data_IF_228900619127
#
_entry.id   IF_228900619127
#
_cell.length_a   1.000
_cell.length_b   1.000
_cell.length_c   1.000
_cell.angle_alpha   90.00
_cell.angle_beta   90.00
_cell.angle_gamma   90.00
#
_symmetry.space_group_name_H-M   'P 1'
#
loop_
_entity.id
_entity.type
_entity.pdbx_description
1 polymer ?
#
# COMPACT_ATOMS: atom_id res chain seq x y z
N UNK A 1 -6.22 31.78 -5.90
CA UNK A 1 -5.97 30.61 -7.31
C UNK A 1 -6.41 29.32 -6.26
N UNK A 2 -6.33 28.16 -6.75
CA UNK A 2 -6.95 26.92 -6.31
C UNK A 2 -5.76 26.10 -6.19
N UNK A 3 -5.07 25.63 -4.70
CA UNK A 3 -3.92 24.91 -4.68
C UNK A 3 -4.17 23.68 -4.84
N UNK A 4 -3.11 22.70 -5.53
CA UNK A 4 -2.93 21.12 -5.77
C UNK A 4 -3.77 20.42 -4.16
N UNK A 5 -3.45 20.96 -3.05
CA UNK A 5 -3.86 20.54 -1.72
C UNK A 5 -5.61 20.66 -1.55
N UNK A 6 -6.11 22.19 -2.51
CA UNK A 6 -7.32 22.46 -2.11
C UNK A 6 -8.06 21.39 -2.95
N UNK A 7 -7.39 21.24 -4.54
CA UNK A 7 -8.06 20.61 -5.44
C UNK A 7 -8.37 19.57 -4.98
N UNK A 8 -7.56 18.50 -4.46
CA UNK A 8 -7.27 17.11 -3.81
C UNK A 8 -8.72 17.07 -2.81
N UNK A 9 -8.60 18.25 -1.50
CA UNK A 9 -9.85 17.83 -0.76
C UNK A 9 -11.36 18.33 -1.87
N UNK A 10 -11.27 18.99 -2.29
CA UNK A 10 -12.34 19.10 -3.06
C UNK A 10 -12.71 17.87 -3.74
N UNK A 11 -12.08 17.29 -4.73
CA UNK A 11 -12.23 16.07 -5.41
C UNK A 11 -12.84 15.09 -4.78
N UNK A 12 -11.89 14.74 -3.41
CA UNK A 12 -12.39 13.75 -2.74
C UNK A 12 -13.89 14.32 -1.86
N UNK A 13 -13.97 15.22 -1.53
CA UNK A 13 -15.48 16.14 -1.19
C UNK A 13 -16.61 15.62 -2.32
N UNK A 14 -16.35 15.62 -3.89
CA UNK A 14 -17.40 15.12 -4.83
C UNK A 14 -17.40 13.87 -5.38
N UNK A 15 -17.01 12.55 -4.52
CA UNK A 15 -16.74 11.47 -4.95
C UNK A 15 -17.60 10.84 -3.47
N UNK A 16 -18.38 9.83 -4.01
CA UNK A 16 -18.73 9.21 -2.90
C UNK A 16 -18.36 8.78 -2.02
N UNK A 17 -18.38 8.23 -0.67
CA UNK A 17 -17.85 7.62 0.26
C UNK A 17 -17.67 6.51 -0.11
N UNK A 18 -16.13 5.77 0.58
CA UNK A 18 -16.12 4.32 0.33
C UNK A 18 -16.80 3.40 0.67
N UNK A 19 -17.71 2.67 -0.17
CA UNK A 19 -18.41 1.12 0.81
C UNK A 19 -17.51 0.60 1.61
N UNK A 20 -17.90 -0.07 2.65
CA UNK A 20 -16.92 -1.49 2.73
C UNK A 20 -17.57 -2.35 2.72
N UNK A 21 -16.70 -3.54 2.85
CA UNK A 21 -17.30 -5.08 2.34
C UNK A 21 -16.47 -5.84 3.70
N UNK A 22 -16.55 -6.66 4.37
CA UNK A 22 -15.82 -8.10 4.59
C UNK A 22 -16.01 -9.10 3.44
N UNK A 23 -14.28 -9.33 3.44
CA UNK A 23 -14.13 -10.85 2.75
C UNK A 23 -12.92 -11.50 3.65
N UNK A 24 -13.35 -12.63 3.23
CA UNK A 24 -11.99 -13.55 3.70
C UNK A 24 -10.74 -13.09 3.31
N UNK A 25 -9.82 -12.96 4.40
CA UNK A 25 -8.42 -12.54 4.70
C UNK A 25 -7.52 -13.24 2.85
N UNK A 26 -8.00 -14.51 2.80
CA UNK A 26 -7.37 -14.80 1.25
C UNK A 26 -7.53 -14.60 0.14
N UNK A 27 -8.30 -13.71 0.22
CA UNK A 27 -8.78 -12.79 -1.09
C UNK A 27 -8.95 -11.33 -1.05
N UNK A 28 -8.15 -10.88 0.53
CA UNK A 28 -8.00 -9.66 1.01
C UNK A 28 -6.81 -9.05 0.24
N UNK A 29 -5.85 -9.67 -0.33
CA UNK A 29 -4.74 -9.13 -0.90
C UNK A 29 -4.44 -7.89 -1.84
N UNK A 30 -3.57 -7.12 -1.86
CA UNK A 30 -3.69 -5.34 -2.27
C UNK A 30 -5.26 -4.70 -2.20
N UNK A 31 -5.88 -5.42 -1.19
CA UNK A 31 -7.03 -3.98 -0.89
C UNK A 31 -6.80 -3.79 0.20
N UNK A 32 -7.63 -2.60 0.57
CA UNK A 32 -6.98 -1.44 1.27
C UNK A 32 -7.76 -1.81 2.96
N UNK A 33 -8.03 -2.01 3.91
CA UNK A 33 -8.47 -1.77 5.59
C UNK A 33 -9.53 -0.57 5.41
N UNK A 34 -11.00 -0.68 5.54
CA UNK A 34 -11.87 0.35 6.26
C UNK A 34 -11.84 0.61 7.94
N UNK A 35 -10.66 -0.01 8.69
CA UNK A 35 -10.50 0.15 9.81
C UNK A 35 -9.24 -0.77 10.98
N UNK A 36 -8.74 -0.33 11.71
CA UNK A 36 -7.95 -0.37 12.51
C UNK A 36 -8.15 -2.12 13.15
N UNK A 37 -6.82 -3.06 12.74
CA UNK A 37 -6.81 -4.07 13.97
C UNK A 37 -5.98 -4.32 14.58
N UNK A 38 -6.19 -4.69 15.78
CA UNK A 38 -5.32 -4.71 17.07
C UNK A 38 -4.97 -6.61 17.33
N UNK A 39 -4.19 -6.56 17.76
CA UNK A 39 -3.62 -7.83 18.29
C UNK A 39 -4.65 -8.10 19.25
N UNK A 40 -5.17 -9.69 19.58
CA UNK A 40 -6.47 -10.58 20.11
C UNK A 40 -5.61 -11.25 21.20
N UNK A 41 -4.15 -11.30 21.28
CA UNK A 41 -3.40 -12.04 22.03
C UNK A 41 -2.02 -11.65 21.29
N UNK A 42 -1.05 -11.81 22.38
CA UNK A 42 0.65 -11.59 22.26
C UNK A 42 0.81 -12.50 21.17
N UNK A 43 1.83 -11.91 20.88
CA UNK A 43 2.67 -13.00 19.89
C UNK A 43 4.52 -12.79 20.27
N UNK A 44 5.02 -13.96 20.83
CA UNK A 44 4.39 -15.51 20.62
C UNK A 44 3.35 -15.67 21.82
N UNK A 45 2.34 -16.51 21.66
CA UNK A 45 0.77 -16.35 22.50
C UNK A 45 2.00 -17.13 23.90
N UNK A 46 2.91 -17.49 24.13
CA UNK A 46 3.45 -18.20 25.17
C UNK A 46 4.73 -18.17 25.35
N UNK A 47 5.11 -18.28 26.24
CA UNK A 47 6.88 -18.61 26.28
C UNK A 47 7.70 -19.64 26.18
N UNK A 48 8.51 -20.01 23.96
CA UNK A 48 8.70 -21.09 23.63
C UNK A 48 10.05 -21.44 23.90
N UNK A 49 10.79 -22.20 23.17
CA UNK A 49 11.81 -22.64 22.62
C UNK A 49 12.41 -21.86 21.37
N UNK A 50 13.37 -21.35 21.51
CA UNK A 50 14.30 -20.84 20.53
C UNK A 50 15.26 -22.14 19.81
N UNK A 51 15.50 -23.04 20.41
CA UNK A 51 16.44 -24.03 19.82
C UNK A 51 15.96 -25.65 20.42
N UNK A 52 16.46 -26.40 19.48
CA UNK A 52 16.36 -27.76 19.86
C UNK A 52 17.24 -28.19 20.83
N UNK A 53 16.49 -28.55 21.95
CA UNK A 53 17.51 -28.88 23.11
C UNK A 53 16.95 -29.30 24.38
N UNK A 54 17.12 -29.08 25.49
CA UNK A 54 16.97 -29.45 26.56
C UNK A 54 16.46 -28.27 27.55
N UNK A 55 15.26 -27.92 28.03
CA UNK A 55 14.74 -27.48 29.18
C UNK A 55 15.00 -27.58 30.34
N UNK A 56 15.80 -26.72 30.80
CA UNK A 56 16.45 -26.95 32.42
C UNK A 56 15.87 -26.66 33.75
N UNK A 57 15.74 -27.49 34.97
CA UNK A 57 15.21 -26.33 36.23
C UNK A 57 16.15 -25.37 36.82
N UNK A 58 17.63 -24.92 36.08
CA UNK A 58 18.59 -24.35 37.07
C UNK A 58 19.63 -24.23 36.03
N UNK A 59 20.25 -22.87 35.95
CA UNK A 59 21.66 -22.53 34.98
C UNK A 59 22.91 -23.24 35.26
N UNK A 60 23.05 -24.25 36.73
CA UNK A 60 23.81 -24.60 37.12
C UNK A 60 25.15 -25.83 35.72
N UNK A 61 25.81 -26.04 35.46
CA UNK A 61 26.47 -27.18 34.95
C UNK A 61 26.35 -28.04 35.90
N UNK A 62 26.24 -29.11 35.17
CA UNK A 62 26.41 -30.37 35.84
C UNK A 62 25.86 -31.67 34.86
N UNK A 63 25.39 -32.42 35.41
CA UNK A 63 24.52 -33.91 34.83
C UNK A 63 23.19 -33.97 35.46
N UNK A 64 22.29 -33.85 34.66
CA UNK A 64 20.53 -33.76 34.98
C UNK A 64 19.91 -35.12 34.40
N UNK A 65 19.20 -35.48 35.41
CA UNK A 65 18.48 -36.88 34.90
C UNK A 65 17.14 -36.02 33.78
N UNK A 66 17.00 -37.24 32.47
CA UNK A 66 16.27 -36.96 31.46
C UNK A 66 15.22 -36.62 31.94
N UNK A 67 14.21 -36.14 31.69
CA UNK A 67 12.70 -36.21 31.60
C UNK A 67 11.70 -36.70 30.22
N UNK A 68 10.60 -36.52 30.30
CA UNK A 68 9.32 -36.58 29.10
C UNK A 68 10.10 -35.37 28.12
N UNK A 69 10.10 -35.68 26.81
CA UNK A 69 9.92 -35.21 26.18
C UNK A 69 8.93 -34.03 25.56
N UNK A 70 9.05 -32.62 25.27
CA UNK A 70 8.05 -31.48 25.17
C UNK A 70 8.06 -31.52 22.96
N UNK A 71 7.38 -31.34 22.54
CA UNK A 71 6.94 -31.34 21.27
C UNK A 71 6.35 -30.03 21.01
N UNK A 72 6.37 -29.11 19.95
CA UNK A 72 6.04 -28.34 19.65
C UNK A 72 4.38 -28.85 19.41
N UNK A 73 3.12 -28.00 19.98
CA UNK A 73 2.05 -28.27 20.09
C UNK A 73 1.79 -29.03 21.85
N UNK A 74 2.63 -29.42 22.43
CA UNK A 74 1.88 -30.35 23.76
C UNK A 74 1.70 -29.55 24.87
N UNK A 75 0.98 -29.40 25.39
CA UNK A 75 0.96 -28.58 26.71
C UNK A 75 1.78 -29.51 27.62
N UNK A 76 2.83 -28.90 28.36
CA UNK A 76 4.00 -28.68 29.32
C UNK A 76 3.19 -29.64 30.85
N UNK A 77 2.59 -28.86 30.82
CA UNK A 77 1.45 -29.29 32.16
C UNK A 77 1.36 -30.91 31.92
N UNK A 78 0.79 -31.10 31.02
CA UNK A 78 -0.68 -32.78 30.89
C UNK A 78 1.24 -33.33 30.73
N UNK A 79 2.23 -33.10 29.80
CA UNK A 79 3.16 -34.09 30.01
C UNK A 79 3.81 -34.46 31.06
N UNK A 80 4.00 -33.23 32.11
CA UNK A 80 5.14 -33.25 33.09
C UNK A 80 4.50 -33.46 34.36
N UNK A 81 3.03 -33.35 34.52
CA UNK A 81 2.40 -33.22 35.81
C UNK A 81 2.61 -32.53 36.81
N UNK A 82 3.00 -31.44 36.44
CA UNK A 82 3.72 -30.40 37.62
C UNK A 82 5.18 -29.19 36.76
N UNK A 83 5.69 -28.65 37.63
CA UNK A 83 6.37 -28.21 36.96
C UNK A 83 7.74 -29.12 36.62
N UNK A 84 9.27 -28.15 35.44
CA UNK A 84 9.80 -28.71 35.82
C UNK A 84 10.98 -28.97 36.60
N UNK A 85 11.14 -30.64 36.47
CA UNK A 85 12.05 -31.07 37.91
C UNK A 85 12.63 -32.17 37.42
N UNK A 86 13.16 -32.14 35.81
CA UNK A 86 14.60 -32.85 35.21
C UNK A 86 15.02 -31.97 33.99
N UNK A 87 15.48 -32.36 33.26
CA UNK A 87 16.25 -31.59 32.28
C UNK A 87 15.34 -32.46 30.78
N UNK A 88 14.28 -31.73 30.34
CA UNK A 88 13.65 -32.15 29.43
C UNK A 88 13.62 -31.98 28.12
N UNK A 89 13.87 -32.98 27.05
CA UNK A 89 14.16 -32.39 25.93
C UNK A 89 12.85 -31.45 25.09
N UNK A 90 13.78 -30.81 24.37
CA UNK A 90 12.06 -29.63 24.19
C UNK A 90 12.39 -29.58 22.48
N UNK A 91 11.45 -29.04 21.75
CA UNK A 91 11.58 -28.75 20.17
C UNK A 91 11.66 -27.03 20.63
N UNK A 92 12.18 -26.72 19.30
CA UNK A 92 11.88 -24.99 18.91
C UNK A 92 10.46 -24.83 18.33
N UNK A 93 9.86 -24.06 18.92
CA UNK A 93 8.28 -23.52 18.91
C UNK A 93 8.04 -24.00 20.11
N UNK A 94 8.25 -25.39 20.90
CA UNK A 94 7.29 -25.67 21.91
C UNK A 94 7.26 -25.09 23.06
N UNK A 95 6.01 -25.04 23.95
CA UNK A 95 5.67 -24.17 24.75
C UNK A 95 6.98 -24.40 25.82
N UNK A 96 7.31 -23.35 26.57
CA UNK A 96 8.51 -23.82 27.81
C UNK A 96 7.77 -24.22 29.32
N UNK A 97 7.89 -25.13 29.71
CA UNK A 97 7.49 -25.63 30.90
C UNK A 97 7.43 -24.43 32.47
N UNK A 98 6.52 -24.21 33.16
CA UNK A 98 7.45 -23.92 34.47
C UNK A 98 8.05 -24.05 34.68
N UNK A 99 8.92 -23.18 36.09
CA UNK A 99 10.30 -24.08 36.06
C UNK A 99 11.37 -24.13 35.62
N UNK A 100 11.13 -23.85 34.11
CA UNK A 100 12.42 -23.76 33.64
C UNK A 100 13.02 -22.06 33.35
N UNK A 101 14.37 -22.06 33.67
CA UNK A 101 15.63 -21.47 34.17
C UNK A 101 16.18 -21.17 32.42
N UNK A 102 16.46 -22.26 31.62
CA UNK A 102 16.92 -22.07 30.55
C UNK A 102 16.71 -22.99 29.68
N UNK A 103 17.37 -22.71 28.47
CA UNK A 103 17.46 -23.67 27.38
C UNK A 103 18.16 -24.43 26.89
N UNK A 104 19.28 -25.15 27.01
CA UNK A 104 20.89 -25.52 26.34
C UNK A 104 20.40 -26.37 24.85
N UNK A 105 21.18 -25.51 23.91
CA UNK A 105 21.01 -26.69 22.42
C UNK A 105 21.67 -27.85 23.07
N UNK A 106 21.00 -28.69 21.52
CA UNK A 106 21.77 -30.00 21.62
C UNK A 106 23.38 -30.00 21.39
N UNK A 107 23.81 -29.35 20.89
CA UNK A 107 24.58 -28.87 20.03
C UNK A 107 25.96 -29.04 21.41
N UNK A 108 25.75 -28.06 22.34
CA UNK A 108 26.09 -27.81 23.85
C UNK A 108 26.01 -29.10 24.92
N UNK A 109 25.24 -30.15 24.48
CA UNK A 109 25.05 -31.50 25.33
C UNK A 109 26.15 -32.51 25.14
N UNK A 110 26.26 -33.41 26.34
CA UNK A 110 27.21 -34.18 26.21
C UNK A 110 26.32 -35.49 26.60
N UNK A 111 26.17 -36.95 25.62
CA UNK A 111 26.12 -36.51 24.47
C UNK A 111 24.98 -35.64 23.68
N UNK A 112 25.54 -35.48 22.36
CA UNK A 112 25.07 -34.00 21.85
C UNK A 112 24.17 -34.99 20.98
N UNK A 113 22.79 -35.61 21.60
CA UNK A 113 21.34 -36.32 21.24
C UNK A 113 20.36 -35.95 22.46
N UNK A 114 19.25 -36.49 22.13
CA UNK A 114 18.12 -36.41 22.69
C UNK A 114 18.27 -37.85 23.49
N UNK A 115 18.31 -37.93 24.54
CA UNK A 115 18.17 -39.18 25.13
C UNK A 115 16.45 -39.15 26.39
N UNK A 116 16.58 -40.72 26.14
CA UNK A 116 15.05 -41.52 26.48
C UNK A 116 14.95 -40.70 28.05
N UNK A 117 13.49 -40.64 28.69
CA UNK A 117 13.83 -40.54 29.92
C UNK A 117 13.93 -41.46 31.19
N UNK A 118 14.84 -40.81 31.75
CA UNK A 118 15.52 -41.83 33.28
C UNK A 118 16.67 -41.52 32.25
N UNK A 119 17.52 -41.55 31.30
CA UNK A 119 19.11 -41.15 31.53
C UNK A 119 19.61 -40.49 32.29
N UNK A 120 20.90 -39.85 31.63
CA UNK A 120 21.66 -38.40 32.11
C UNK A 120 22.26 -37.85 31.00
N UNK A 121 21.61 -36.25 31.05
CA UNK A 121 22.34 -35.38 30.10
C UNK A 121 23.72 -34.74 31.13
N UNK A 122 24.89 -34.63 30.42
CA UNK A 122 25.56 -33.36 30.79
C UNK A 122 25.33 -31.88 29.79
N UNK A 123 25.18 -30.89 30.74
CA UNK A 123 24.97 -29.51 30.40
C UNK A 123 26.17 -28.53 30.87
N UNK A 124 26.41 -27.82 29.91
CA UNK A 124 27.27 -26.55 30.48
C UNK A 124 26.44 -25.33 31.07
N UNK A 125 27.12 -24.62 31.88
CA UNK A 125 26.25 -23.41 32.86
C UNK A 125 25.60 -22.36 31.13
N UNK A 126 24.51 -22.21 31.61
CA UNK A 126 23.91 -21.14 30.90
C UNK A 126 23.56 -19.89 31.41
N UNK A 127 22.67 -19.03 31.10
CA UNK A 127 22.29 -17.90 31.75
C UNK A 127 20.77 -17.81 31.91
N UNK A 128 20.11 -17.29 32.82
CA UNK A 128 18.97 -16.77 32.89
C UNK A 128 18.16 -16.45 31.64
N UNK A 129 16.95 -17.25 31.39
CA UNK A 129 16.36 -17.14 30.35
C UNK A 129 16.64 -17.40 28.78
N UNK A 130 17.97 -17.99 28.78
CA UNK A 130 19.04 -18.26 27.72
C UNK A 130 17.80 -18.90 27.13
N UNK A 131 18.24 -19.00 25.24
CA UNK A 131 17.23 -19.23 24.42
C UNK A 131 15.72 -19.19 24.71
N UNK A 132 15.00 -18.63 25.63
CA UNK A 132 13.38 -18.49 25.63
C UNK A 132 13.01 -17.13 25.13
N UNK A 133 12.05 -17.72 23.96
CA UNK A 133 11.20 -16.55 23.47
C UNK A 133 10.30 -16.49 24.34
N UNK A 134 10.03 -15.23 24.83
CA UNK A 134 9.03 -15.09 25.49
C UNK A 134 7.72 -14.32 24.78
N UNK A 135 6.65 -14.63 25.78
CA UNK A 135 5.32 -14.13 25.35
C UNK A 135 5.63 -12.70 24.93
N UNK A 136 4.90 -11.91 23.83
CA UNK A 136 4.50 -11.08 23.33
C UNK A 136 6.28 -10.12 22.64
N UNK A 137 6.81 -11.02 22.86
CA UNK A 137 8.52 -10.25 22.24
C UNK A 137 8.12 -9.43 20.85
N UNK A 138 7.49 -10.39 20.40
CA UNK A 138 6.96 -9.26 18.88
C UNK A 138 5.59 -8.39 18.66
N UNK A 139 4.97 -8.61 19.35
CA UNK A 139 3.82 -7.73 19.52
C UNK A 139 2.64 -8.33 21.13
N UNK A 140 2.63 -7.46 21.56
CA UNK A 140 1.67 -7.80 23.03
C UNK A 140 0.21 -7.50 22.59
N UNK A 141 -0.35 -8.02 23.27
CA UNK A 141 -2.17 -8.08 23.20
C UNK A 141 -2.63 -6.55 22.65
N UNK A 142 -3.33 -6.28 22.19
CA UNK A 142 -4.03 -4.99 22.29
C UNK A 142 -3.31 -4.00 20.95
N UNK A 143 -1.71 -4.33 20.71
CA UNK A 143 -0.90 -3.55 20.14
C UNK A 143 -1.24 -3.45 18.43
N UNK A 144 -1.40 -2.69 18.33
CA UNK A 144 -2.10 -2.10 16.80
C UNK A 144 -1.22 -2.71 15.59
N UNK A 145 -1.91 -4.03 15.33
CA UNK A 145 -1.33 -4.99 14.09
C UNK A 145 -1.48 -4.54 12.94
N UNK A 146 -2.14 -3.67 12.24
CA UNK A 146 -2.64 -3.26 10.97
C UNK A 146 -3.50 -2.04 11.11
N UNK A 147 -3.18 -1.19 10.48
CA UNK A 147 -4.11 0.46 10.30
C UNK A 147 -4.91 0.69 9.47
N UNK A 148 -6.37 1.25 9.72
CA UNK A 148 -6.81 2.19 8.66
C UNK A 148 -6.35 2.43 7.46
N UNK A 149 -7.10 2.03 6.18
CA UNK A 149 -5.98 2.76 4.83
C UNK A 149 -4.61 2.26 4.54
N UNK A 150 -4.49 1.15 5.69
CA UNK A 150 -3.50 0.00 5.17
C UNK A 150 -3.66 -0.26 3.66
N UNK A 151 -2.62 -1.01 2.80
CA UNK A 151 -2.57 -1.98 1.93
C UNK A 151 -2.69 -3.57 2.35
N UNK A 152 -3.30 -4.16 2.15
CA UNK A 152 -3.11 -5.82 2.68
C UNK A 152 -1.58 -6.19 1.87
N UNK A 153 -0.50 -5.82 2.11
CA UNK A 153 0.42 -6.61 1.70
C UNK A 153 0.58 -8.53 2.23
N UNK A 154 1.50 -9.07 1.05
CA UNK A 154 1.37 -10.50 1.74
C UNK A 154 1.99 -10.96 3.39
N UNK A 155 2.82 -9.76 3.83
CA UNK A 155 3.47 -9.89 5.05
C UNK A 155 2.37 -9.27 5.99
N UNK A 156 1.53 -8.31 5.90
CA UNK A 156 0.53 -7.89 6.20
C UNK A 156 -0.92 -8.90 6.79
N UNK A 157 -0.95 -9.72 5.22
CA UNK A 157 -2.07 -11.13 5.33
C UNK A 157 -1.96 -12.44 6.26
N UNK A 158 -0.10 -12.66 6.41
CA UNK A 158 0.22 -13.51 7.10
C UNK A 158 0.60 -12.75 8.80
N UNK A 159 0.65 -11.75 8.96
CA UNK A 159 0.46 -11.47 10.33
C UNK A 159 -1.00 -11.40 10.54
N UNK A 160 -1.65 -11.21 10.18
CA UNK A 160 -3.21 -11.20 10.49
C UNK A 160 -3.77 -12.69 10.53
N UNK A 161 -3.27 -13.36 10.04
CA UNK A 161 -3.71 -15.00 9.72
C UNK A 161 -3.11 -15.78 11.37
N UNK A 162 -1.67 -15.38 11.78
CA UNK A 162 -1.50 -15.40 12.44
C UNK A 162 -1.81 -14.89 14.26
N UNK A 163 -2.88 -14.26 13.85
CA UNK A 163 -3.73 -13.93 15.12
C UNK A 163 -5.44 -14.47 15.01
N UNK A 164 -5.02 -15.21 14.07
CA UNK A 164 -6.66 -16.20 13.70
C UNK A 164 -7.40 -15.43 13.14
N UNK A 165 -7.22 -14.44 12.19
CA UNK A 165 -7.94 -13.42 11.81
C UNK A 165 -8.25 -14.33 10.28
N UNK A 166 -9.45 -14.83 9.80
CA UNK A 166 -10.28 -15.12 9.17
C UNK A 166 -10.51 -14.44 7.88
N UNK A 167 -11.06 -12.88 8.49
CA UNK A 167 -11.87 -11.61 7.78
C UNK A 167 -11.30 -10.82 8.11
N UNK A 168 -11.40 -10.20 6.90
CA UNK A 168 -11.11 -8.82 6.80
C UNK A 168 -12.19 -7.40 6.45
N UNK A 169 -12.38 -6.00 6.99
CA UNK A 169 -12.97 -5.79 6.43
C UNK A 169 -12.73 -4.27 5.84
N UNK A 170 -12.60 -4.00 4.36
CA UNK A 170 -12.04 -3.59 3.52
C UNK A 170 -12.81 -2.42 2.60
N UNK A 171 -12.40 -1.69 2.08
CA UNK A 171 -13.01 -0.65 0.73
C UNK A 171 -12.84 -1.70 -0.10
N UNK A 172 -14.35 -1.32 -0.97
CA UNK A 172 -14.64 -1.77 -2.07
C UNK A 172 -14.05 -1.14 -2.66
N UNK A 173 -13.18 -2.24 -3.52
CA UNK A 173 -12.78 -1.24 -5.27
C UNK A 173 -13.75 -0.33 -5.40
N UNK A 174 -13.32 1.13 -6.18
CA UNK A 174 -14.17 1.80 -6.61
C UNK A 174 -14.23 1.21 -8.07
N UNK A 175 -15.35 1.83 -8.84
CA UNK A 175 -15.57 1.48 -10.22
C UNK A 175 -15.65 2.66 -10.80
N UNK A 176 -14.44 2.99 -11.92
CA UNK A 176 -14.58 4.10 -12.40
C UNK A 176 -14.99 3.58 -14.46
N UNK A 177 -15.66 4.92 -14.94
CA UNK A 177 -15.34 4.81 -16.36
C UNK A 177 -14.36 5.32 -16.48
N UNK A 178 -13.51 5.35 -17.68
CA UNK A 178 -12.75 6.15 -18.33
C UNK A 178 -12.95 6.59 -19.69
N UNK A 179 -13.32 8.11 -19.79
CA UNK A 179 -13.52 8.56 -20.54
C UNK A 179 -12.27 9.33 -21.48
N UNK A 180 -11.57 8.75 -22.83
CA UNK A 180 -10.59 9.62 -23.29
C UNK A 180 -10.91 9.99 -25.08
N UNK A 181 -10.23 10.53 -25.95
CA UNK A 181 -10.62 10.93 -26.80
C UNK A 181 -10.44 12.31 -27.12
N UNK A 182 -10.74 12.41 -28.35
CA UNK A 182 -10.40 14.21 -29.23
C UNK A 182 -10.38 13.65 -30.86
N UNK A 183 -11.00 14.89 -31.63
CA UNK A 183 -10.58 14.29 -33.41
C UNK A 183 -9.92 14.27 -33.52
N UNK A 184 -8.39 14.07 -32.44
CA UNK A 184 -6.93 13.89 -32.90
C UNK A 184 -6.58 12.38 -32.77
N UNK A 185 -7.61 12.14 -32.05
CA UNK A 185 -7.68 10.61 -31.57
C UNK A 185 -8.30 9.57 -32.31
N UNK A 186 -7.35 8.54 -32.98
CA UNK A 186 -7.75 7.51 -34.04
C UNK A 186 -6.83 7.06 -35.39
N UNK A 187 -7.47 6.56 -36.35
CA UNK A 187 -6.99 6.66 -37.60
C UNK A 187 -7.07 7.51 -38.66
N UNK A 188 -5.71 8.01 -39.21
CA UNK A 188 -5.80 9.21 -40.16
C UNK A 188 -4.33 9.57 -40.40
N UNK A 189 -4.11 10.45 -41.58
CA UNK A 189 -2.74 10.89 -41.25
C UNK A 189 -2.29 12.09 -40.48
N UNK A 190 -3.50 12.89 -39.97
CA UNK A 190 -3.22 13.72 -38.90
C UNK A 190 -3.27 12.68 -37.09
N UNK A 191 -4.17 11.39 -36.99
CA UNK A 191 -4.43 11.09 -35.95
C UNK A 191 -3.24 10.33 -34.89
N UNK A 192 -3.58 10.89 -33.66
CA UNK A 192 -2.24 10.14 -32.58
C UNK A 192 -2.87 9.15 -31.94
N UNK A 193 -1.95 7.77 -31.61
CA UNK A 193 -2.73 6.70 -30.73
C UNK A 193 -3.21 8.13 -29.56
N UNK A 194 -4.31 6.38 -28.87
CA UNK A 194 -4.72 7.04 -27.69
C UNK A 194 -3.78 6.38 -26.71
N UNK A 195 -2.88 7.80 -25.85
CA UNK A 195 -1.65 7.19 -24.98
C UNK A 195 -2.34 7.30 -23.20
N UNK A 196 -3.93 7.68 -23.29
CA UNK A 196 -4.25 8.14 -21.75
C UNK A 196 -5.14 6.88 -21.73
N UNK A 197 -5.82 6.16 -22.51
CA UNK A 197 -6.62 5.24 -21.89
C UNK A 197 -5.66 3.73 -21.05
N UNK A 198 -4.42 3.37 -21.89
CA UNK A 198 -4.00 2.68 -21.59
C UNK A 198 -2.92 2.80 -20.19
N UNK A 199 -2.60 4.19 -19.96
CA UNK A 199 -2.52 4.91 -18.88
C UNK A 199 -2.80 5.08 -17.73
N UNK A 200 -4.28 5.41 -17.66
CA UNK A 200 -5.10 5.47 -16.63
C UNK A 200 -5.97 4.35 -16.24
N UNK A 201 -6.09 2.93 -17.16
CA UNK A 201 -5.91 1.77 -16.84
C UNK A 201 -5.34 1.55 -15.78
N UNK A 202 -3.74 1.48 -16.10
CA UNK A 202 -2.42 0.64 -15.68
C UNK A 202 -2.84 1.55 -14.03
N UNK A 203 -2.95 3.41 -14.23
CA UNK A 203 -2.70 3.81 -12.53
C UNK A 203 -4.01 3.26 -11.88
N UNK A 204 -5.31 3.24 -12.12
CA UNK A 204 -6.48 2.58 -11.76
C UNK A 204 -6.21 1.28 -10.92
N UNK A 205 -5.68 0.39 -12.13
CA UNK A 205 -5.42 -0.86 -11.24
C UNK A 205 -4.56 -0.81 -9.95
N UNK A 206 -3.31 -0.13 -10.47
CA UNK A 206 -2.28 0.08 -9.27
C UNK A 206 -3.60 0.67 -8.03
N UNK A 207 -3.65 1.62 -8.62
CA UNK A 207 -4.23 2.18 -7.14
C UNK A 207 -5.76 1.33 -6.30
N UNK A 208 -5.77 -0.08 -6.84
CA UNK A 208 -7.00 -0.94 -6.74
C UNK A 208 -8.27 -0.27 -7.01
N UNK A 209 -8.55 0.24 -8.29
CA UNK A 209 -10.08 0.94 -8.62
C UNK A 209 -10.08 0.20 -9.65
N UNK A 210 -10.95 -0.54 -10.04
CA UNK A 210 -11.85 -1.14 -10.83
C UNK A 210 -12.45 -0.10 -12.40
N UNK A 211 -11.87 -1.00 -13.22
CA UNK A 211 -12.71 -0.48 -14.56
C UNK A 211 -13.41 -0.72 -15.37
N UNK A 212 -14.47 -0.38 -15.04
CA UNK A 212 -15.85 -0.91 -15.48
C UNK A 212 -16.06 -0.79 -16.68
N UNK A 213 -15.51 0.39 -17.59
CA UNK A 213 -15.83 0.40 -19.14
C UNK A 213 -14.70 1.75 -19.44
N UNK A 214 -15.12 1.86 -20.72
CA UNK A 214 -14.67 2.79 -21.50
C UNK A 214 -15.65 3.68 -22.46
N UNK A 215 -16.06 4.88 -22.32
CA UNK A 215 -16.20 5.72 -23.62
C UNK A 215 -15.43 6.42 -24.47
N UNK A 216 -15.12 6.58 -25.76
CA UNK A 216 -14.91 7.05 -26.38
C UNK A 216 -15.28 8.21 -26.96
N UNK A 217 -14.68 9.50 -26.90
CA UNK A 217 -15.76 11.03 -27.14
C UNK A 217 -15.02 10.75 -28.69
N UNK A 218 -15.92 11.62 -29.41
CA UNK A 218 -15.53 12.50 -30.54
C UNK A 218 -15.74 14.19 -30.49
N UNK A 219 -15.85 14.41 -31.35
CA UNK A 219 -15.97 16.35 -30.79
C UNK A 219 -17.63 16.62 -30.72
N UNK A 220 -18.73 15.96 -31.00
CA UNK A 220 -19.96 15.33 -30.85
C UNK A 220 -20.51 16.00 -29.15
N UNK A 221 -21.32 16.81 -28.79
CA UNK A 221 -21.59 16.67 -27.60
C UNK A 221 -23.01 16.05 -27.37
N UNK A 222 -24.29 15.56 -28.55
CA UNK A 222 -25.31 14.69 -28.26
C UNK A 222 -24.37 13.22 -28.28
N UNK A 223 -23.24 12.88 -29.42
CA UNK A 223 -23.28 11.50 -29.35
C UNK A 223 -22.62 11.36 -27.68
N UNK A 224 -21.19 12.17 -27.42
CA UNK A 224 -21.26 12.13 -26.11
C UNK A 224 -22.12 12.53 -24.50
N UNK A 225 -23.21 13.13 -25.21
CA UNK A 225 -23.83 12.89 -24.00
C UNK A 225 -24.84 11.73 -23.39
N UNK A 226 -25.01 10.72 -25.11
CA UNK A 226 -25.64 9.53 -25.45
C UNK A 226 -24.91 8.70 -24.84
N UNK A 227 -23.36 8.76 -25.18
CA UNK A 227 -22.28 7.69 -24.50
C UNK A 227 -22.07 7.44 -23.10
N UNK A 228 -22.63 8.53 -22.33
CA UNK A 228 -22.13 8.61 -21.16
C UNK A 228 -23.84 8.25 -20.41
N UNK A 229 -24.81 8.74 -21.07
CA UNK A 229 -25.71 8.07 -20.01
C UNK A 229 -25.72 6.31 -20.46
N UNK A 230 -25.52 5.75 -21.82
CA UNK A 230 -25.70 4.43 -22.01
C UNK A 230 -24.49 3.83 -20.43
N UNK A 231 -23.05 4.38 -20.10
CA UNK A 231 -21.61 3.71 -20.23
C UNK A 231 -22.43 3.65 -18.42
N UNK A 232 -23.08 4.80 -18.44
CA UNK A 232 -23.12 4.72 -16.61
C UNK A 232 -24.52 3.95 -16.34
N UNK A 233 -25.18 3.32 -17.20
CA UNK A 233 -26.85 2.73 -16.78
C UNK A 233 -26.14 1.79 -17.15
N UNK A 234 -24.97 0.89 -17.99
CA UNK A 234 -24.83 -0.14 -18.31
C UNK A 234 -24.01 -1.33 -16.68
N UNK A 235 -22.97 0.22 -16.64
CA UNK A 235 -22.11 -0.28 -15.60
C UNK A 235 -22.11 0.20 -14.42
N UNK A 236 -22.68 1.24 -13.73
CA UNK A 236 -23.36 1.66 -12.11
C UNK A 236 -22.07 2.07 -12.02
N UNK A 237 -20.99 2.92 -12.25
CA UNK A 237 -19.63 3.32 -12.09
C UNK A 237 -20.08 4.41 -10.50
N UNK A 238 -18.94 4.52 -9.75
CA UNK A 238 -19.09 5.63 -8.43
C UNK A 238 -18.46 6.68 -9.44
N UNK A 239 -17.56 6.41 -10.18
CA UNK A 239 -17.46 8.14 -10.93
C UNK A 239 -16.62 7.74 -12.21
N UNK A 240 -16.99 8.73 -13.09
CA UNK A 240 -16.20 8.75 -14.56
C UNK A 240 -14.84 10.09 -14.40
N UNK A 241 -14.10 9.24 -15.22
CA UNK A 241 -12.76 9.87 -14.99
C UNK A 241 -12.41 10.51 -16.59
N UNK A 242 -12.21 11.47 -17.19
CA UNK A 242 -12.11 11.94 -18.07
C UNK A 242 -10.40 12.44 -18.43
N UNK A 243 -9.80 12.30 -19.46
CA UNK A 243 -8.44 13.01 -19.97
C UNK A 243 -8.60 13.59 -21.21
N UNK A 244 -8.68 14.87 -21.35
CA UNK A 244 -9.24 16.02 -22.39
C UNK A 244 -11.16 16.63 -22.38
N UNK A 245 -10.88 17.51 -23.59
CA UNK A 245 -11.99 17.95 -23.87
C UNK A 245 -12.31 19.09 -22.52
N UNK A 246 -11.25 19.71 -21.90
CA UNK A 246 -11.57 20.82 -20.63
C UNK A 246 -10.59 22.11 -20.71
N UNK A 247 -10.17 22.21 -21.82
CA UNK A 247 -9.11 23.43 -21.66
C UNK A 247 -10.43 24.39 -22.17
N UNK A 248 -9.54 26.05 -22.55
CA UNK A 248 -10.26 26.89 -22.99
C UNK A 248 -10.38 27.10 -24.50
N UNK A 249 -10.10 25.94 -24.83
CA UNK A 249 -10.60 25.89 -26.45
C UNK A 249 -11.95 26.02 -26.83
N UNK A 250 -12.12 25.91 -28.22
CA UNK A 250 -13.71 26.32 -28.44
C UNK A 250 -14.41 25.00 -28.89
N UNK A 251 -14.03 23.79 -28.78
CA UNK A 251 -13.94 22.65 -28.68
C UNK A 251 -13.92 21.32 -28.30
N UNK A 252 -14.02 21.95 -26.93
CA UNK A 252 -14.30 21.35 -25.40
C UNK A 252 -15.37 20.76 -25.41
N UNK A 253 -15.51 19.65 -25.93
CA UNK A 253 -17.18 18.96 -25.85
C UNK A 253 -17.06 18.63 -24.59
N UNK A 254 -16.28 18.03 -23.53
CA UNK A 254 -16.67 17.41 -22.21
C UNK A 254 -17.06 18.41 -21.78
N UNK A 255 -16.94 19.92 -21.48
CA UNK A 255 -16.98 20.75 -20.85
C UNK A 255 -18.44 21.13 -21.14
N UNK A 256 -19.17 20.81 -22.66
CA UNK A 256 -20.49 21.40 -23.13
C UNK A 256 -21.66 20.41 -22.37
N UNK A 257 -21.47 19.22 -22.09
CA UNK A 257 -22.15 18.45 -21.53
C UNK A 257 -21.81 18.30 -20.07
N UNK A 258 -20.94 18.41 -19.62
CA UNK A 258 -20.91 18.38 -18.27
C UNK A 258 -21.18 19.48 -17.03
N UNK A 259 -22.18 19.53 -16.04
CA UNK A 259 -22.35 20.57 -14.90
C UNK A 259 -21.66 20.44 -14.12
N UNK A 260 -20.26 21.61 -13.69
CA UNK A 260 -19.70 21.67 -12.43
C UNK A 260 -18.31 22.58 -12.66
N UNK A 261 -17.36 22.76 -11.99
CA UNK A 261 -16.32 23.75 -11.92
C UNK A 261 -15.09 23.07 -12.87
N UNK A 262 -14.74 24.08 -13.54
CA UNK A 262 -13.60 23.75 -14.74
C UNK A 262 -12.70 25.24 -14.69
N UNK A 263 -11.56 25.09 -14.03
CA UNK A 263 -11.17 25.94 -14.00
C UNK A 263 -8.74 25.64 -14.22
N UNK A 264 -8.42 26.19 -13.19
CA UNK A 264 -7.27 26.46 -13.18
C UNK A 264 -6.62 26.09 -11.42
N UNK A 265 -5.52 25.03 -11.63
CA UNK A 265 -4.96 24.63 -10.41
C UNK A 265 -3.14 25.05 -10.67
N UNK A 266 -3.07 25.43 -9.44
CA UNK A 266 -1.55 26.05 -9.55
C UNK A 266 -0.49 25.22 -9.41
N UNK A 267 -0.49 24.40 -10.25
CA UNK A 267 0.63 23.42 -11.06
C UNK A 267 0.95 23.27 -12.12
N UNK A 268 2.18 22.47 -12.27
CA UNK A 268 2.62 21.91 -13.72
C UNK A 268 3.45 20.94 -13.59
N UNK A 269 2.88 19.67 -14.54
CA UNK A 269 2.20 19.94 -15.75
C UNK A 269 0.81 19.55 -15.20
N UNK A 270 -1.02 20.10 -15.60
CA UNK A 270 -2.02 19.92 -15.28
C UNK A 270 -2.48 21.51 -14.70
N UNK A 271 -2.54 22.10 -15.29
CA UNK A 271 -2.85 23.70 -14.35
C UNK A 271 -4.64 23.18 -14.93
N UNK A 272 -5.14 22.82 -15.97
CA UNK A 272 -6.55 22.72 -16.02
C UNK A 272 -6.91 21.73 -15.98
N UNK A 273 -8.16 21.98 -15.18
CA UNK A 273 -9.11 20.45 -14.34
C UNK A 273 -10.41 21.00 -14.03
N UNK A 274 -11.11 19.86 -13.80
CA UNK A 274 -12.48 19.59 -13.94
C UNK A 274 -13.34 19.12 -12.72
N UNK A 275 -14.48 19.18 -12.03
CA UNK A 275 -15.10 18.45 -11.00
C UNK A 275 -16.47 18.98 -11.13
N UNK A 276 -16.90 18.02 -11.49
CA UNK A 276 -18.47 18.12 -12.38
C UNK A 276 -19.45 16.94 -12.18
N UNK A 277 -20.81 17.12 -12.29
CA UNK A 277 -21.65 15.92 -12.17
C UNK A 277 -21.93 15.38 -13.77
N UNK A 278 -22.38 14.12 -14.10
CA UNK A 278 -23.59 13.88 -15.40
C UNK A 278 -24.25 13.22 -14.52
N UNK A 279 -25.63 13.82 -14.49
CA UNK A 279 -26.74 13.59 -13.56
C UNK A 279 -26.36 13.42 -12.37
N UNK A 280 -26.27 12.24 -11.32
CA UNK A 280 -25.97 12.17 -9.91
C UNK A 280 -24.64 11.36 -9.80
N UNK A 281 -24.33 11.17 -11.12
CA UNK A 281 -22.65 10.63 -11.33
C UNK A 281 -21.64 11.70 -11.34
N UNK A 282 -20.58 11.32 -10.31
CA UNK A 282 -19.55 12.47 -10.56
C UNK A 282 -18.34 12.18 -11.29
N UNK A 283 -17.68 13.53 -12.11
CA UNK A 283 -16.56 13.32 -13.19
C UNK A 283 -15.92 14.29 -12.82
N UNK A 284 -15.03 13.34 -12.74
CA UNK A 284 -13.38 14.01 -12.53
C UNK A 284 -12.65 14.40 -13.74
N UNK A 285 -12.57 15.75 -14.23
CA UNK A 285 -11.84 16.10 -15.60
C UNK A 285 -10.49 16.45 -15.42
N UNK A 286 -9.71 15.70 -16.33
CA UNK A 286 -7.84 15.35 -15.94
C UNK A 286 -7.81 16.28 -17.67
N UNK A 287 -6.28 17.10 -17.25
CA UNK A 287 -6.25 17.66 -19.04
C UNK A 287 -5.83 16.30 -19.59
N UNK A 288 -5.68 16.56 -21.67
CA UNK A 288 -5.57 15.82 -22.21
C UNK A 288 -3.92 15.40 -22.27
N UNK A 289 -3.20 16.22 -21.77
CA UNK A 289 -1.44 15.52 -22.36
C UNK A 289 -1.29 14.61 -21.49
N UNK A 290 -0.95 13.09 -21.75
CA UNK A 290 -0.57 12.19 -21.09
C UNK A 290 0.18 12.38 -19.08
N UNK A 291 1.02 13.44 -19.48
CA UNK A 291 1.93 13.50 -18.55
C UNK A 291 1.17 14.25 -17.23
N UNK A 292 0.37 15.56 -17.74
CA UNK A 292 -0.82 15.94 -17.24
C UNK A 292 -1.69 15.09 -16.59
N UNK A 293 -2.30 14.28 -17.15
CA UNK A 293 -3.20 13.33 -17.30
C UNK A 293 -2.42 12.41 -15.78
N UNK A 294 -1.06 11.76 -15.82
CA UNK A 294 -0.11 11.21 -14.87
C UNK A 294 -0.47 11.49 -13.85
N UNK A 295 0.31 13.24 -13.22
CA UNK A 295 0.36 13.99 -12.48
C UNK A 295 -0.95 13.98 -11.92
N UNK A 296 -2.08 14.66 -12.34
CA UNK A 296 -3.58 14.67 -11.70
C UNK A 296 -4.12 13.54 -11.20
N UNK A 297 -3.72 11.89 -12.23
CA UNK A 297 -4.44 11.49 -11.40
C UNK A 297 -3.73 10.77 -9.99
N UNK A 298 -2.32 10.58 -10.33
CA UNK A 298 -1.77 10.22 -8.52
C UNK A 298 -2.16 11.28 -7.67
N UNK A 299 -2.45 12.60 -7.76
CA UNK A 299 -2.61 13.72 -6.94
C UNK A 299 -3.99 13.61 -6.42
N UNK A 300 -4.98 13.51 -7.47
CA UNK A 300 -6.50 13.71 -7.25
C UNK A 300 -7.80 12.62 -6.89
N UNK A 301 -7.01 11.42 -7.94
CA UNK A 301 -7.87 10.37 -8.09
C UNK A 301 -7.34 9.00 -7.30
N UNK A 302 -6.46 9.07 -7.62
CA UNK A 302 -5.37 7.32 -6.68
C UNK A 302 -5.89 7.51 -5.25
N UNK A 303 -5.92 8.65 -4.17
CA UNK A 303 -5.92 8.69 -2.99
C UNK A 303 -7.54 8.97 -2.68
N UNK A 304 -8.82 9.67 -3.76
CA UNK A 304 -9.50 9.66 -3.77
C UNK A 304 -10.36 8.28 -3.45
N UNK A 305 -10.05 7.65 -4.75
CA UNK A 305 -10.77 6.43 -5.13
C UNK A 305 -10.31 5.27 -4.63
N UNK A 306 -9.05 5.06 -4.72
CA UNK A 306 -8.38 3.85 -4.43
C UNK A 306 -7.22 4.35 -3.39
N UNK A 307 -6.09 3.45 -3.16
CA UNK A 307 -4.67 3.69 -2.62
C UNK A 307 -3.86 4.33 -3.93
N UNK A 308 -2.73 5.09 -2.95
CA UNK A 308 -1.81 6.52 -3.11
C UNK A 308 -0.75 5.53 -2.41
N UNK A 309 1.06 5.57 -2.38
CA UNK A 309 1.52 5.40 -1.49
C UNK A 309 1.94 6.99 -1.09
N UNK A 310 2.31 6.62 0.25
CA UNK A 310 2.55 8.17 0.70
C UNK A 310 4.00 8.61 0.40
N UNK A 311 3.26 10.28 -0.24
CA UNK A 311 5.27 10.48 -0.15
C UNK A 311 5.61 10.96 1.02
N UNK A 312 6.95 11.00 0.48
CA UNK A 312 8.49 10.97 1.38
C UNK A 312 8.88 12.32 1.07
N UNK A 313 10.23 12.29 2.10
CA UNK A 313 11.80 13.53 1.68
C UNK A 313 12.87 12.74 1.40
N UNK A 314 13.69 12.98 0.10
CA UNK A 314 14.44 12.77 -0.22
C UNK A 314 15.60 13.68 -0.60
N UNK A 315 16.94 14.09 -0.26
CA UNK A 315 17.81 14.63 -1.31
C UNK A 315 17.66 15.07 -2.28
N UNK A 316 17.74 16.40 -3.02
CA UNK A 316 18.08 16.43 -4.86
C UNK A 316 19.18 16.05 -5.14
N UNK A 317 19.36 15.54 -6.34
CA UNK A 317 20.63 15.06 -6.84
C UNK A 317 21.03 16.40 -7.86
N UNK A 318 20.56 17.14 -8.13
CA UNK A 318 20.70 18.71 -8.73
C UNK A 318 20.16 19.69 -8.49
N UNK A 319 20.53 21.36 -8.40
CA UNK A 319 19.78 21.98 -7.95
C UNK A 319 18.89 22.39 -8.95
N UNK A 320 17.81 22.83 -8.93
CA UNK A 320 16.63 23.05 -9.87
C UNK A 320 16.14 24.66 -9.55
N UNK A 321 15.59 25.39 -10.55
CA UNK A 321 14.98 26.82 -10.22
C UNK A 321 13.36 26.14 -10.32
N UNK A 322 12.46 26.45 -9.21
CA UNK A 322 10.99 26.29 -9.27
C UNK A 322 10.42 27.38 -10.15
N UNK A 323 9.08 27.32 -11.00
CA UNK A 323 8.45 28.40 -11.52
C UNK A 323 7.95 29.63 -10.26
N UNK A 324 7.60 30.75 -10.84
CA UNK A 324 7.42 31.50 -9.78
C UNK A 324 6.34 31.28 -8.98
N UNK A 325 5.08 31.15 -9.91
CA UNK A 325 3.64 30.75 -9.14
C UNK A 325 3.13 29.70 -9.47
N UNK A 326 3.87 28.66 -10.06
CA UNK A 326 3.13 27.32 -9.76
C UNK A 326 3.83 26.26 -9.29
N UNK A 327 3.22 25.19 -8.48
CA UNK A 327 4.26 23.93 -7.70
C UNK A 327 4.26 23.17 -9.08
N UNK A 328 5.73 22.29 -9.38
CA UNK A 328 6.01 21.59 -10.38
C UNK A 328 6.01 20.28 -9.61
N UNK A 329 5.60 19.09 -10.59
CA UNK A 329 5.72 17.83 -10.45
C UNK A 329 6.35 17.53 -11.63
N UNK A 330 7.88 17.44 -11.23
CA UNK A 330 8.32 16.37 -11.95
C UNK A 330 9.16 14.86 -11.85
N UNK A 331 8.97 14.60 -13.03
CA UNK A 331 8.88 13.39 -13.36
C UNK A 331 10.47 12.73 -12.80
N UNK A 332 11.08 11.42 -11.84
CA UNK A 332 11.97 11.65 -11.72
C UNK A 332 12.34 9.93 -11.21
N UNK A 333 13.30 9.73 -10.83
CA UNK A 333 13.92 8.12 -10.08
C UNK A 333 14.16 8.26 -8.63
N UNK A 334 14.38 7.81 -7.76
CA UNK A 334 14.74 7.94 -6.17
C UNK A 334 15.33 6.52 -6.24
N UNK A 335 16.87 6.84 -5.45
CA UNK A 335 17.77 5.85 -5.42
C UNK A 335 17.92 6.35 -3.54
N UNK A 336 19.05 6.85 -3.48
CA UNK A 336 19.45 7.77 -2.31
C UNK A 336 19.07 9.56 -2.40
N UNK A 337 18.82 9.94 -3.36
CA UNK A 337 18.61 11.40 -3.90
C UNK A 337 17.78 11.59 -4.89
N UNK A 338 16.55 12.50 -5.42
CA UNK A 338 15.53 12.65 -6.32
C UNK A 338 16.43 12.82 -7.60
N UNK A 339 16.51 12.24 -8.84
CA UNK A 339 16.81 12.73 -9.83
C UNK A 339 15.54 12.86 -10.97
N UNK A 340 15.75 14.25 -11.44
CA UNK A 340 14.87 14.74 -11.96
C UNK A 340 14.88 14.20 -13.21
N UNK A 341 14.11 13.06 -14.27
CA UNK A 341 13.94 13.01 -16.08
C UNK A 341 13.51 13.88 -16.84
N UNK A 342 14.35 14.26 -17.72
CA UNK A 342 13.66 15.15 -19.05
C UNK A 342 12.77 16.24 -18.82
N UNK A 343 12.90 17.37 -19.68
CA UNK A 343 12.17 17.96 -19.42
C UNK A 343 10.72 18.67 -18.69
N UNK A 344 10.72 20.04 -18.39
CA UNK A 344 9.34 20.37 -17.70
C UNK A 344 8.01 19.78 -18.71
N UNK A 345 8.05 19.84 -19.64
CA UNK A 345 6.69 19.73 -20.63
C UNK A 345 5.86 18.36 -20.44
N UNK A 346 4.26 18.79 -20.76
CA UNK A 346 3.82 17.71 -20.74
C UNK A 346 3.32 16.46 -21.72
N UNK A 347 4.16 16.98 -22.89
CA UNK A 347 3.99 16.11 -23.93
C UNK A 347 4.95 15.05 -24.42
N UNK A 348 6.46 15.48 -23.46
CA UNK A 348 7.20 14.47 -23.01
C UNK A 348 7.16 13.17 -22.49
N UNK A 349 6.19 12.41 -23.12
CA UNK A 349 5.87 11.48 -22.64
C UNK A 349 7.31 10.21 -22.68
N UNK A 350 8.15 10.02 -23.64
CA UNK A 350 8.63 9.08 -23.99
C UNK A 350 10.29 9.21 -22.63
N UNK A 351 10.14 10.56 -22.56
CA UNK A 351 10.96 10.92 -21.43
C UNK A 351 10.74 10.59 -20.46
N UNK A 352 9.20 10.18 -19.95
CA UNK A 352 8.93 10.00 -18.52
C UNK A 352 8.71 8.46 -18.52
N UNK A 353 9.24 7.44 -19.55
CA UNK A 353 8.94 5.75 -19.14
C UNK A 353 9.77 5.54 -17.94
N UNK A 354 11.21 5.87 -17.84
CA UNK A 354 11.89 5.33 -16.70
C UNK A 354 11.10 6.26 -15.10
N UNK A 355 10.22 7.23 -15.32
CA UNK A 355 9.95 7.56 -13.82
C UNK A 355 9.31 6.50 -13.37
N UNK A 356 9.65 6.74 -11.93
CA UNK A 356 9.41 5.67 -10.21
C UNK A 356 8.69 6.93 -9.65
N UNK A 357 8.75 7.92 -9.76
CA UNK A 357 8.37 8.89 -8.85
C UNK A 357 7.69 10.43 -9.54
N UNK A 358 7.13 11.36 -9.35
CA UNK A 358 7.21 12.26 -9.02
C UNK A 358 7.36 13.35 -7.99
N UNK A 359 8.67 14.43 -8.39
CA UNK A 359 9.46 14.93 -7.60
C UNK A 359 8.88 16.69 -7.47
N UNK A 360 8.45 17.53 -6.26
CA UNK A 360 7.17 18.29 -5.79
C UNK A 360 8.76 19.64 -6.07
N UNK A 361 8.83 20.85 -6.84
CA UNK A 361 8.99 21.40 -6.68
C UNK A 361 8.23 22.88 -6.60
N UNK A 362 8.86 23.42 -4.67
CA UNK A 362 7.91 24.27 -4.50
C UNK A 362 8.06 25.64 -5.32
N UNK A 363 6.97 26.50 -5.81
CA UNK A 363 6.80 27.74 -6.41
C UNK A 363 7.94 28.66 -6.07
N UNK A 364 8.65 28.93 -6.43
CA UNK A 364 9.32 30.42 -6.23
C UNK A 364 10.56 30.40 -6.27
N UNK A 365 10.84 29.03 -5.63
CA UNK A 365 11.96 28.57 -4.96
C UNK A 365 13.29 27.97 -5.67
N UNK A 366 14.30 28.83 -5.41
CA UNK A 366 15.81 27.37 -5.96
C UNK A 366 15.85 27.00 -4.86
N UNK A 367 16.33 25.73 -5.47
CA UNK A 367 16.88 24.26 -4.68
C UNK A 367 18.31 24.31 -4.66
N UNK A 368 18.89 23.73 -4.17
CA UNK A 368 20.07 23.57 -4.35
C UNK A 368 20.06 21.77 -4.49
N UNK A 369 21.40 20.76 -4.91
CA UNK A 369 21.87 19.97 -4.76
C UNK A 369 21.86 19.47 -3.32
N UNK A 370 21.44 18.43 -2.84
CA UNK A 370 21.26 17.53 -1.09
C UNK A 370 20.06 18.64 -0.56
N UNK A 371 19.35 19.46 -0.73
CA UNK A 371 18.25 20.16 -0.35
C UNK A 371 17.12 18.98 -0.26
N UNK A 372 16.38 18.86 0.76
CA UNK A 372 15.32 18.05 0.99
C UNK A 372 13.55 17.81 -0.03
N UNK A 373 13.34 17.47 -0.85
CA UNK A 373 12.51 17.77 -1.64
C UNK A 373 11.39 16.15 -1.46
N UNK A 374 10.12 16.40 -1.47
CA UNK A 374 9.05 15.62 -1.48
C UNK A 374 9.07 15.01 -2.72
N UNK A 375 8.51 13.54 -2.94
CA UNK A 375 8.76 13.04 -3.91
C UNK A 375 7.31 11.65 -3.45
N UNK A 376 6.75 11.59 -5.00
CA UNK A 376 4.85 11.11 -4.66
C UNK A 376 5.67 9.50 -5.77
N UNK A 377 6.04 8.61 -5.01
CA UNK A 377 5.80 6.92 -5.78
C UNK A 377 4.49 6.95 -6.68
N UNK A 378 5.23 6.54 -8.02
CA UNK A 378 4.08 6.54 -9.52
C UNK A 378 3.24 4.89 -9.08
#
# INVERSE_FOLDING_TARGET
>A
MRTPETHAREVAAALPARQVTTVALHRAQDMVLSADIHAGFPSPRFDNSQMDGYALPQCAAGTYLVGPTIAAGDDPIRVLNGPLGAACPIMTGAKVPEGTAAIVPIEHCEPQEFLSPGARITVPETSPGQFIRRTGSDLEEGALLAARDDKLTPVRLAALASQGIDEVEVSRPARILICTGGAEIGHGNAAIPDANAPLLTAMAHRAGIEVAGYIATNDDPQALTHAFAEAIALNHPDAVVTSGGISAGKFEVVRQVLDGWFGHVDQQPGGPQGIATFHDTPVICLPGNPISTLVSFRLFVAPALGWAPEPFRVPLAAGIEGLPHKKQFRRGRVDSHAHILGGASSHLLAQAADATHLIRIPAGQRLEAGEEVEVYPL
#
